data_IF_270166520636
#
_entry.id   IF_270166520636
#
_cell.length_a   1.000
_cell.length_b   1.000
_cell.length_c   1.000
_cell.angle_alpha   90.00
_cell.angle_beta   90.00
_cell.angle_gamma   90.00
#
_symmetry.space_group_name_H-M   'P 1'
#
loop_
_entity.id
_entity.type
_entity.pdbx_description
1 polymer ?
#
# COMPACT_ATOMS: atom_id res chain seq x y z
N UNK A 1 -28.03 8.14 1.63
CA UNK A 1 -27.35 7.95 2.65
C UNK A 1 -27.05 5.94 1.86
N UNK A 2 -26.17 5.77 0.99
CA UNK A 2 -25.44 4.88 0.59
C UNK A 2 -24.90 3.42 1.53
N UNK A 3 -24.89 2.51 2.07
CA UNK A 3 -24.13 2.12 2.62
C UNK A 3 -23.67 1.37 2.12
N UNK A 4 -22.19 0.91 2.38
CA UNK A 4 -21.03 0.12 1.52
C UNK A 4 -21.36 -0.69 1.77
N UNK A 5 -21.18 -2.25 1.06
CA UNK A 5 -21.60 -3.50 0.96
C UNK A 5 -19.32 -3.61 1.26
N UNK A 6 -19.69 -4.59 2.93
CA UNK A 6 -18.42 -5.01 3.52
C UNK A 6 -17.41 -5.73 2.25
N UNK A 7 -17.79 -6.39 0.82
CA UNK A 7 -17.02 -6.44 -0.02
C UNK A 7 -15.94 -5.50 -0.65
N UNK A 8 -16.93 -4.45 -1.52
CA UNK A 8 -16.20 -3.24 -1.51
C UNK A 8 -15.58 -2.21 -1.09
N UNK A 9 -15.88 -2.22 0.37
CA UNK A 9 -14.95 -1.61 1.34
C UNK A 9 -13.59 -2.84 1.41
N UNK A 10 -13.65 -4.11 1.47
CA UNK A 10 -12.28 -5.07 1.35
C UNK A 10 -11.27 -4.66 0.36
N UNK A 11 -11.95 -4.44 -1.07
CA UNK A 11 -11.21 -4.10 -2.18
C UNK A 11 -10.55 -2.69 -2.15
N UNK A 12 -11.50 -1.47 -1.52
CA UNK A 12 -10.86 -0.17 -1.59
C UNK A 12 -9.75 -0.28 -0.64
N UNK A 13 -9.89 -0.73 0.88
CA UNK A 13 -8.65 -0.88 1.53
C UNK A 13 -8.03 -2.17 1.65
N UNK A 14 -7.53 -2.99 0.10
CA UNK A 14 -6.63 -3.35 -0.08
C UNK A 14 -5.71 -3.13 -0.97
N UNK A 15 -6.57 -1.86 -1.67
CA UNK A 15 -6.19 -0.64 -2.56
C UNK A 15 -5.32 0.42 -1.79
N UNK A 16 -5.57 0.42 -0.32
CA UNK A 16 -5.02 1.58 0.60
C UNK A 16 -4.10 1.54 1.28
N UNK A 17 -3.23 -0.15 1.13
CA UNK A 17 -2.29 -0.47 1.63
C UNK A 17 -0.85 -0.30 0.46
N UNK A 18 -1.00 1.26 0.39
CA UNK A 18 0.12 1.45 -0.41
C UNK A 18 1.64 1.54 -0.12
N UNK A 19 2.67 1.39 -0.58
CA UNK A 19 3.77 1.00 -0.02
C UNK A 19 5.02 2.23 0.91
N UNK A 20 4.68 1.91 2.31
CA UNK A 20 5.02 3.34 3.10
C UNK A 20 4.45 4.38 3.51
N UNK A 21 3.84 3.77 4.84
CA UNK A 21 3.28 4.67 5.33
C UNK A 21 4.43 6.37 5.25
N UNK A 22 3.57 7.17 5.09
CA UNK A 22 4.19 8.40 5.18
C UNK A 22 2.87 8.83 6.29
N UNK A 23 3.51 9.09 7.28
CA UNK A 23 3.62 10.35 8.70
C UNK A 23 2.51 11.24 8.69
N UNK A 24 1.60 11.37 9.73
CA UNK A 24 0.45 11.80 10.19
C UNK A 24 -0.80 11.48 9.86
N UNK A 25 -1.84 11.11 10.52
CA UNK A 25 -3.05 11.20 10.72
C UNK A 25 -3.97 12.13 9.78
N UNK A 26 -4.67 11.88 9.65
CA UNK A 26 -6.01 12.56 9.60
C UNK A 26 -7.08 11.42 8.88
N UNK A 27 -7.62 10.71 9.40
CA UNK A 27 -9.32 10.48 9.16
C UNK A 27 -9.18 9.48 10.41
N UNK A 28 -10.09 10.45 10.90
CA UNK A 28 -11.02 10.29 12.15
C UNK A 28 -12.30 8.94 12.17
N UNK A 29 -12.23 8.20 11.16
CA UNK A 29 -12.95 6.73 10.99
C UNK A 29 -11.75 5.54 11.07
N UNK A 30 -10.48 5.71 10.87
CA UNK A 30 -9.68 4.65 10.93
C UNK A 30 -9.22 4.84 12.49
N UNK A 31 -9.20 5.59 13.30
CA UNK A 31 -8.93 5.64 14.68
C UNK A 31 -10.16 4.96 15.37
N UNK A 32 -11.21 5.30 15.20
CA UNK A 32 -12.63 4.73 15.81
C UNK A 32 -12.41 3.08 15.65
N UNK A 33 -11.91 2.83 14.28
CA UNK A 33 -12.05 0.84 13.72
C UNK A 33 -10.48 0.71 14.33
N UNK A 34 -9.72 1.13 15.18
CA UNK A 34 -8.61 0.92 15.76
C UNK A 34 -8.87 0.75 17.33
N UNK A 35 -9.67 1.51 17.46
CA UNK A 35 -10.16 1.80 18.99
C UNK A 35 -11.03 0.44 19.46
N UNK A 36 -11.99 0.36 18.45
CA UNK A 36 -12.93 -0.87 18.54
C UNK A 36 -12.16 -1.94 18.93
N UNK A 37 -10.81 -2.30 17.68
CA UNK A 37 -10.12 -3.32 17.57
C UNK A 37 -9.28 -3.67 19.09
N UNK A 38 -8.64 -2.25 19.96
CA UNK A 38 -7.85 -2.38 20.58
C UNK A 38 -8.49 -2.68 22.00
N UNK A 39 -9.91 -2.68 22.10
CA UNK A 39 -10.83 -3.23 23.54
C UNK A 39 -10.89 -4.56 23.51
N UNK A 40 -10.31 -5.68 22.24
CA UNK A 40 -10.26 -6.90 22.30
C UNK A 40 -8.59 -7.44 22.72
N UNK A 41 -7.83 -6.59 23.03
CA UNK A 41 -6.41 -6.73 23.82
C UNK A 41 -5.51 -7.60 22.37
N UNK A 42 -5.23 -7.00 21.11
CA UNK A 42 -3.74 -7.40 20.73
C UNK A 42 -2.77 -5.69 20.62
N UNK A 43 -1.52 -5.93 21.82
CA UNK A 43 -0.18 -5.73 21.10
C UNK A 43 -0.23 -4.19 20.12
N UNK A 44 0.82 -3.18 21.32
CA UNK A 44 1.25 -2.17 20.60
C UNK A 44 0.87 -1.61 19.10
N UNK A 45 0.34 -0.61 18.60
CA UNK A 45 0.13 0.54 17.36
C UNK A 45 1.26 0.91 16.93
N UNK A 46 2.36 0.46 16.77
CA UNK A 46 3.66 0.73 15.80
C UNK A 46 4.73 -0.50 15.48
N UNK A 47 4.12 -1.62 15.40
CA UNK A 47 4.77 -2.83 14.17
C UNK A 47 4.62 -2.24 13.03
N UNK A 48 5.57 -1.70 11.96
CA UNK A 48 5.71 -1.81 10.98
C UNK A 48 5.52 -3.13 9.96
N UNK A 49 4.92 -3.79 9.32
CA UNK A 49 5.26 -4.44 8.33
C UNK A 49 6.79 -5.02 7.95
N UNK A 50 6.72 -6.05 8.18
CA UNK A 50 7.92 -6.72 7.64
C UNK A 50 8.59 -6.32 6.32
N UNK A 51 9.79 -5.84 6.62
CA UNK A 51 10.53 -5.43 5.19
C UNK A 51 10.71 -7.19 4.61
N UNK A 52 11.13 -7.31 3.34
CA UNK A 52 12.64 -8.56 2.83
C UNK A 52 13.53 -8.16 3.16
N UNK A 53 14.75 -8.76 3.43
CA UNK A 53 16.15 -9.05 3.63
C UNK A 53 16.50 -7.82 2.69
N UNK A 54 16.37 -7.74 1.46
CA UNK A 54 16.52 -6.68 0.88
C UNK A 54 15.97 -5.68 0.50
N UNK A 55 15.25 -5.31 1.22
CA UNK A 55 14.60 -4.10 1.24
C UNK A 55 13.60 -3.76 -0.15
N UNK A 56 13.60 -4.62 -0.79
CA UNK A 56 12.43 -4.52 -2.31
C UNK A 56 10.72 -4.54 -1.37
N UNK A 57 10.27 -5.56 -0.97
CA UNK A 57 9.11 -5.51 -0.30
C UNK A 57 8.97 -5.32 1.39
N UNK A 58 7.72 -5.23 1.29
CA UNK A 58 7.05 -5.42 2.30
C UNK A 58 6.04 -6.45 2.79
N UNK A 59 5.37 -6.98 3.99
CA UNK A 59 4.69 -7.86 3.66
C UNK A 59 3.52 -7.29 4.71
N UNK A 60 2.23 -7.57 3.94
CA UNK A 60 0.96 -7.20 4.48
C UNK A 60 0.38 -8.50 4.38
N UNK A 61 -0.59 -9.10 5.87
CA UNK A 61 -1.36 -10.47 5.57
C UNK A 61 -0.32 -11.69 4.80
N UNK A 62 0.87 -11.72 4.84
CA UNK A 62 1.53 -13.07 4.25
C UNK A 62 1.52 -12.32 2.32
N UNK A 63 1.10 -11.26 2.29
CA UNK A 63 1.32 -10.60 0.79
C UNK A 63 2.07 -9.46 0.48
N UNK A 64 3.29 -9.41 -0.74
CA UNK A 64 4.24 -8.97 -0.96
C UNK A 64 3.91 -7.63 -1.36
N UNK A 65 4.48 -6.76 -0.72
CA UNK A 65 4.18 -5.16 -1.80
C UNK A 65 5.17 -4.34 -2.28
N UNK A 66 5.77 -4.46 -3.16
CA UNK A 66 6.87 -3.99 -3.57
C UNK A 66 7.02 -1.88 -3.52
N UNK A 67 8.43 -2.23 -2.34
CA UNK A 67 8.26 -0.42 -2.10
C UNK A 67 8.93 0.56 -3.35
N UNK A 68 8.25 1.25 -2.72
CA UNK A 68 9.16 2.43 -4.06
C UNK A 68 10.36 2.98 -4.04
N UNK A 69 10.47 2.81 -5.11
CA UNK A 69 12.01 3.19 -5.41
C UNK A 69 13.14 4.07 -4.35
N UNK A 70 13.84 3.93 -3.91
CA UNK A 70 14.78 4.26 -2.98
C UNK A 70 15.66 5.40 -3.39
N UNK A 71 16.13 4.71 -4.56
CA UNK A 71 16.69 6.07 -5.68
C UNK A 71 16.12 7.26 -5.99
N UNK A 72 14.67 7.37 -6.07
CA UNK A 72 14.31 8.85 -5.79
C UNK A 72 14.95 9.68 -4.75
N UNK A 73 15.03 10.97 -5.56
CA UNK A 73 15.32 12.05 -4.50
C UNK A 73 14.54 12.70 -4.27
N UNK A 74 14.47 13.46 -2.47
CA UNK A 74 13.18 13.76 -1.76
C UNK A 74 11.93 14.37 -2.96
N UNK A 75 12.74 15.40 -3.18
CA UNK A 75 11.68 16.34 -4.05
C UNK A 75 11.10 15.62 -4.83
N UNK A 76 11.18 14.71 -6.02
CA UNK A 76 10.72 13.73 -6.91
C UNK A 76 9.87 12.89 -5.88
N UNK A 77 10.20 12.21 -5.15
CA UNK A 77 9.48 11.60 -3.90
C UNK A 77 7.83 12.30 -3.28
N UNK A 78 8.31 12.97 -2.88
CA UNK A 78 7.21 14.09 -2.36
C UNK A 78 6.39 14.99 -3.16
N UNK A 79 6.58 15.03 -4.40
CA UNK A 79 5.74 15.13 -5.66
C UNK A 79 4.90 14.51 -5.95
N UNK A 80 5.36 13.18 -6.23
CA UNK A 80 4.75 11.91 -6.73
C UNK A 80 3.93 11.51 -5.67
N UNK A 81 4.27 11.61 -4.19
CA UNK A 81 2.99 11.38 -3.35
C UNK A 81 2.05 12.44 -3.45
N UNK A 82 2.60 13.41 -3.50
CA UNK A 82 1.07 14.71 -3.40
C UNK A 82 0.05 14.51 -4.94
N UNK A 83 0.91 13.86 -5.97
CA UNK A 83 0.07 13.52 -7.17
C UNK A 83 -0.54 11.86 -6.70
N UNK A 84 -0.02 11.55 -6.18
CA UNK A 84 -0.98 9.65 -5.44
C UNK A 84 -2.11 10.12 -4.14
N UNK A 85 -1.67 11.49 -3.50
CA UNK A 85 -3.08 11.54 -2.98
C UNK A 85 -3.78 12.51 -3.11
N UNK A 86 -3.34 13.25 -3.77
CA UNK A 86 -4.80 14.02 -5.18
C UNK A 86 -5.40 12.90 -6.01
N UNK A 87 -4.62 12.36 -6.44
CA UNK A 87 -5.54 11.03 -7.09
C UNK A 87 -6.37 10.23 -6.58
N UNK A 88 -5.90 10.33 -5.07
CA UNK A 88 -6.89 9.39 -4.11
C UNK A 88 -8.47 10.29 -3.72
N UNK A 89 -7.97 11.73 -3.71
CA UNK A 89 -8.94 12.27 -3.28
C UNK A 89 -10.13 12.44 -4.72
N UNK A 90 -9.42 12.96 -5.81
CA UNK A 90 -10.23 12.77 -6.81
C UNK A 90 -10.89 11.36 -7.01
N UNK A 91 -10.89 10.30 -6.43
CA UNK A 91 -11.45 8.91 -6.12
C UNK A 91 -12.75 9.45 -5.60
N UNK A 92 -12.58 9.75 -4.61
CA UNK A 92 -13.54 9.84 -3.42
C UNK A 92 -14.22 11.15 -3.70
N UNK A 93 -13.74 11.67 -4.40
CA UNK A 93 -14.83 13.23 -4.94
C UNK A 93 -15.63 12.54 -6.87
N UNK A 94 -14.94 11.90 -7.53
CA UNK A 94 -15.29 11.37 -8.73
C UNK A 94 -16.88 11.06 -8.82
N UNK A 95 -17.52 11.85 -9.62
CA UNK A 95 -19.32 11.41 -10.00
C UNK A 95 -19.18 11.21 -11.25
N UNK A 96 -19.89 9.76 -11.57
CA UNK A 96 -19.53 9.00 -13.36
C UNK A 96 -18.56 8.28 -13.16
N UNK A 97 -18.43 7.46 -13.93
CA UNK A 97 -17.60 6.33 -14.34
C UNK A 97 -16.25 6.93 -15.18
N UNK A 98 -16.11 8.34 -15.74
CA UNK A 98 -15.20 8.91 -16.77
C UNK A 98 -14.72 9.67 -15.54
N UNK A 99 -14.74 10.13 -14.66
CA UNK A 99 -14.10 10.86 -13.75
C UNK A 99 -13.23 10.06 -12.80
N UNK A 100 -14.63 8.66 -12.69
CA UNK A 100 -13.91 7.70 -11.60
C UNK A 100 -12.54 6.65 -12.64
N UNK A 101 -12.77 6.65 -13.37
CA UNK A 101 -11.61 5.89 -14.27
C UNK A 101 -10.26 6.67 -14.56
N UNK A 102 -10.75 8.29 -14.83
CA UNK A 102 -9.11 9.35 -15.12
C UNK A 102 -8.81 9.59 -13.26
N UNK A 103 -9.17 9.19 -12.35
CA UNK A 103 -8.97 9.75 -10.79
C UNK A 103 -7.94 7.95 -10.91
N UNK A 104 -8.58 7.24 -10.96
CA UNK A 104 -7.60 5.95 -10.93
C UNK A 104 -6.37 5.74 -12.08
N UNK A 105 -6.80 5.66 -13.07
CA UNK A 105 -5.68 6.42 -13.63
C UNK A 105 -4.36 7.06 -13.05
N UNK A 106 -4.51 8.20 -12.80
CA UNK A 106 -3.63 9.08 -12.13
C UNK A 106 -2.99 8.54 -11.12
N UNK A 107 -3.93 7.94 -10.47
CA UNK A 107 -3.47 6.97 -9.00
C UNK A 107 -2.38 6.13 -9.30
N UNK A 108 -2.76 5.17 -10.78
CA UNK A 108 -2.00 4.13 -10.94
C UNK A 108 -0.59 4.87 -11.70
N UNK A 109 -0.79 5.89 -12.76
CA UNK A 109 0.52 6.61 -12.86
C UNK A 109 1.55 6.82 -11.83
N UNK A 110 0.69 7.50 -10.79
CA UNK A 110 1.81 8.12 -9.61
C UNK A 110 2.89 6.76 -9.25
N UNK A 111 1.85 5.56 -8.92
CA UNK A 111 2.37 4.43 -8.25
C UNK A 111 3.27 3.46 -9.39
N UNK A 112 3.15 3.51 -10.56
CA UNK A 112 4.11 3.69 -11.15
C UNK A 112 5.23 4.50 -11.43
N UNK A 113 5.52 5.60 -11.63
CA UNK A 113 6.61 6.67 -11.48
C UNK A 113 6.97 6.89 -9.88
N UNK A 114 6.89 6.16 -8.59
CA UNK A 114 7.19 5.76 -7.29
C UNK A 114 8.14 4.47 -7.17
N UNK A 115 7.52 3.59 -8.28
CA UNK A 115 8.14 2.47 -8.80
C UNK A 115 7.19 1.22 -7.85
N UNK A 116 6.46 1.67 -7.40
CA UNK A 116 5.53 0.74 -6.63
C UNK A 116 5.00 -0.62 -7.64
N UNK A 117 4.47 -0.26 -8.70
CA UNK A 117 3.67 -0.75 -10.16
C UNK A 117 5.11 -0.33 -11.41
N UNK A 118 4.17 -1.08 -12.17
CA UNK A 118 5.29 -1.88 -13.46
C UNK A 118 6.48 -1.79 -13.36
N UNK A 119 7.52 -1.75 -14.38
CA UNK A 119 8.49 -2.17 -14.26
C UNK A 119 9.34 -2.17 -12.72
N UNK A 120 10.23 -3.22 -12.25
CA UNK A 120 10.78 -3.51 -10.96
C UNK A 120 12.22 -1.92 -10.93
N UNK A 121 12.46 -1.50 -10.09
CA UNK A 121 13.31 -0.13 -9.94
C UNK A 121 14.79 -1.19 -9.75
N UNK A 122 14.70 -2.44 -9.78
CA UNK A 122 16.34 -2.79 -9.37
C UNK A 122 16.80 -3.68 -10.92
N UNK A 123 17.88 -3.36 -11.13
CA UNK A 123 18.64 -4.25 -12.23
C UNK A 123 19.40 -5.51 -12.62
N UNK A 124 19.36 -6.20 -11.15
CA UNK A 124 19.91 -7.23 -11.01
C UNK A 124 18.92 -8.88 -12.21
N UNK A 125 18.27 -8.48 -12.53
CA UNK A 125 17.45 -9.47 -13.08
C UNK A 125 16.72 -10.01 -12.48
N UNK A 126 16.49 -10.01 -11.33
CA UNK A 126 15.70 -10.81 -10.29
C UNK A 126 14.19 -10.90 -11.05
N UNK A 127 13.15 -11.62 -10.85
CA UNK A 127 12.05 -11.15 -11.01
C UNK A 127 10.93 -10.54 -9.92
N UNK A 128 9.87 -10.07 -10.51
CA UNK A 128 9.29 -9.15 -9.44
C UNK A 128 8.31 -9.78 -8.41
N UNK A 129 8.48 -10.12 -7.69
CA UNK A 129 6.93 -10.47 -6.96
C UNK A 129 5.88 -9.69 -6.16
N UNK A 130 5.72 -8.88 -7.05
CA UNK A 130 4.49 -7.22 -6.01
C UNK A 130 3.56 -8.05 -6.23
N UNK A 131 2.59 -8.21 -4.69
CA UNK A 131 1.33 -8.64 -4.53
C UNK A 131 1.03 -10.39 -4.49
N UNK A 132 2.69 -10.93 -4.64
CA UNK A 132 3.03 -12.45 -4.51
C UNK A 132 2.49 -12.76 -3.04
N UNK A 133 2.09 -14.26 -2.75
CA UNK A 133 2.05 -14.77 -0.97
C UNK A 133 2.83 -14.75 -0.63
N UNK A 134 3.91 -14.28 0.12
CA UNK A 134 5.28 -14.46 0.46
C UNK A 134 6.03 -16.15 0.47
N UNK A 135 4.91 -16.68 1.16
CA UNK A 135 5.18 -18.23 1.22
C UNK A 135 5.12 -18.90 -0.20
N UNK A 136 5.10 -18.08 -1.17
CA UNK A 136 4.98 -18.95 -2.67
C UNK A 136 6.39 -18.03 -3.55
N UNK A 137 7.46 -17.21 -3.03
CA UNK A 137 7.95 -16.71 -3.54
C UNK A 137 9.63 -17.32 -2.72
N UNK A 138 10.69 -16.64 -2.91
CA UNK A 138 12.11 -16.91 -2.44
C UNK A 138 12.02 -16.62 -0.65
N UNK A 139 11.23 -15.31 -0.86
CA UNK A 139 10.67 -15.06 0.70
C UNK A 139 10.43 -15.77 1.76
N UNK A 140 10.00 -17.16 1.24
CA UNK A 140 9.10 -18.02 1.96
C UNK A 140 9.79 -18.32 3.33
N UNK A 141 11.10 -18.84 3.03
CA UNK A 141 11.51 -19.58 4.38
C UNK A 141 12.00 -18.14 5.59
N UNK A 142 12.29 -17.05 4.70
CA UNK A 142 12.36 -15.71 6.36
C UNK A 142 10.80 -15.31 6.69
N UNK A 143 9.67 -15.27 5.80
CA UNK A 143 8.37 -15.12 6.19
C UNK A 143 7.99 -16.12 7.28
N UNK A 144 8.26 -17.21 7.15
CA UNK A 144 8.17 -18.64 8.13
C UNK A 144 8.75 -18.18 9.56
N UNK A 145 10.45 -17.41 9.63
CA UNK A 145 10.81 -16.86 10.52
C UNK A 145 10.11 -15.64 11.53
N UNK A 146 9.31 -15.27 10.77
CA UNK A 146 8.50 -14.31 11.61
C UNK A 146 7.39 -14.76 12.68
N UNK A 147 6.66 -15.46 12.00
CA UNK A 147 5.33 -15.94 12.81
C UNK A 147 5.93 -16.74 13.87
N UNK A 148 6.63 -16.62 15.13
CA UNK A 148 7.32 -17.28 16.09
C UNK A 148 6.63 -16.33 17.07
#
# INVERSE_FOLDING_TARGET
>A
MAGWGETEVAGALVDIADCHMLSLASNLETERMLDQAIKGGLRRMSDRYPDTPDGRYFVVRGRLWRKSNPALDEATRNRLVKDLMSARRAVRDAQGADAMAKARQLGDDAKIALGERGAPWWEDGAPDYNRHMAKNTPYADWFAGLEK
#
